data_IF_101603898403
#
_entry.id   IF_101603898403
#
_cell.length_a   1.000
_cell.length_b   1.000
_cell.length_c   1.000
_cell.angle_alpha   90.00
_cell.angle_beta   90.00
_cell.angle_gamma   90.00
#
_symmetry.space_group_name_H-M   'P 1'
#
loop_
_entity.id
_entity.type
_entity.pdbx_description
1 polymer ?
#
# COMPACT_ATOMS: atom_id res chain seq x y z
N UNK A 1 -22.11 -17.83 -74.00
CA UNK A 1 -21.82 -16.82 -73.85
C UNK A 1 -22.71 -15.71 -74.16
N UNK A 2 -22.67 -14.81 -72.93
CA UNK A 2 -23.34 -13.88 -72.41
C UNK A 2 -24.30 -14.25 -71.32
N UNK A 3 -24.42 -13.59 -70.09
CA UNK A 3 -24.79 -12.38 -69.59
C UNK A 3 -23.83 -11.73 -68.29
N UNK A 4 -23.98 -10.58 -68.11
CA UNK A 4 -23.20 -9.61 -67.35
C UNK A 4 -24.38 -9.29 -65.94
N UNK A 5 -22.94 -9.32 -65.00
CA UNK A 5 -23.46 -8.07 -63.94
C UNK A 5 -24.78 -7.47 -63.87
N UNK A 6 -25.08 -7.58 -62.22
CA UNK A 6 -25.07 -6.14 -61.40
C UNK A 6 -25.05 -6.40 -59.42
N UNK A 7 -24.28 -5.21 -58.89
CA UNK A 7 -25.03 -4.97 -58.19
C UNK A 7 -25.39 -5.43 -56.29
N UNK A 8 -24.76 -5.40 -55.49
CA UNK A 8 -24.70 -5.55 -54.30
C UNK A 8 -25.27 -4.20 -53.59
N UNK A 9 -26.28 -3.70 -53.00
CA UNK A 9 -26.71 -2.92 -52.29
C UNK A 9 -26.78 -2.58 -50.80
N UNK A 10 -25.99 -1.87 -50.49
CA UNK A 10 -26.92 -1.89 -49.12
C UNK A 10 -27.99 -2.07 -47.93
N UNK A 11 -27.44 -2.76 -47.13
CA UNK A 11 -27.89 -2.93 -45.57
C UNK A 11 -27.25 -3.20 -44.44
N UNK A 12 -27.03 -1.92 -43.87
CA UNK A 12 -26.14 -1.61 -43.09
C UNK A 12 -27.10 -1.55 -41.31
N UNK A 13 -27.31 -2.42 -41.03
CA UNK A 13 -27.84 -2.32 -39.55
C UNK A 13 -26.62 -1.72 -38.48
N UNK A 14 -27.52 -0.59 -37.87
CA UNK A 14 -26.10 0.50 -36.99
C UNK A 14 -27.12 -0.16 -35.45
N UNK A 15 -26.60 -0.84 -34.61
CA UNK A 15 -26.38 -1.32 -33.87
C UNK A 15 -25.36 -0.30 -33.08
N UNK A 16 -25.89 0.83 -32.70
CA UNK A 16 -25.28 1.77 -31.82
C UNK A 16 -25.44 0.92 -30.10
N UNK A 17 -24.77 0.03 -29.77
CA UNK A 17 -24.14 -0.17 -28.09
C UNK A 17 -24.00 1.39 -27.90
N UNK A 18 -25.42 1.09 -26.81
CA UNK A 18 -25.31 2.30 -25.76
C UNK A 18 -23.95 2.05 -24.92
N UNK A 19 -22.64 2.55 -25.08
CA UNK A 19 -21.73 3.27 -24.32
C UNK A 19 -22.26 3.65 -23.48
N UNK A 20 -22.89 3.33 -21.99
CA UNK A 20 -23.37 3.78 -20.86
C UNK A 20 -21.97 4.37 -20.27
N UNK A 21 -21.47 5.86 -20.66
CA UNK A 21 -20.59 6.72 -20.08
C UNK A 21 -20.79 6.79 -19.01
N UNK A 22 -20.13 6.09 -18.11
CA UNK A 22 -20.08 5.98 -16.57
C UNK A 22 -19.29 7.66 -16.45
N UNK A 23 -19.78 8.66 -16.23
CA UNK A 23 -19.21 9.65 -16.18
C UNK A 23 -17.94 9.44 -14.87
N UNK A 24 -17.24 9.92 -14.80
CA UNK A 24 -15.73 9.38 -13.76
C UNK A 24 -16.44 10.30 -13.00
N UNK A 25 -16.46 9.98 -11.89
CA UNK A 25 -17.21 10.13 -10.37
C UNK A 25 -15.91 11.80 -10.32
N UNK A 26 -16.78 13.04 -10.43
CA UNK A 26 -16.04 14.05 -10.30
C UNK A 26 -14.98 14.09 -9.36
N UNK A 27 -13.80 14.52 -9.54
CA UNK A 27 -12.69 14.54 -8.60
C UNK A 27 -13.02 15.47 -7.55
N UNK A 28 -12.84 15.85 -6.30
CA UNK A 28 -12.56 16.53 -5.33
C UNK A 28 -12.55 18.13 -5.83
N UNK A 29 -13.47 19.20 -5.56
CA UNK A 29 -12.94 20.57 -5.77
C UNK A 29 -12.12 20.84 -4.73
N UNK A 30 -10.88 20.98 -4.91
CA UNK A 30 -10.06 21.16 -4.04
C UNK A 30 -10.08 23.23 -3.49
N UNK A 31 -10.90 23.75 -4.22
CA UNK A 31 -10.79 25.21 -4.14
C UNK A 31 -12.24 25.38 -3.60
N UNK A 32 -12.97 24.84 -3.60
CA UNK A 32 -14.98 24.66 -3.25
C UNK A 32 -14.55 24.90 -1.42
N UNK A 33 -15.51 25.46 -1.28
CA UNK A 33 -15.68 25.42 0.26
C UNK A 33 -16.36 24.03 0.60
N UNK A 34 -15.85 23.55 1.90
CA UNK A 34 -16.67 21.92 1.95
C UNK A 34 -17.81 21.85 3.67
N UNK A 35 -18.38 21.15 3.59
CA UNK A 35 -18.94 20.59 5.04
C UNK A 35 -18.12 19.74 5.24
N UNK A 36 -18.33 19.64 6.78
CA UNK A 36 -18.04 18.42 7.63
C UNK A 36 -18.81 17.36 7.15
N UNK A 37 -17.98 15.51 6.67
CA UNK A 37 -19.16 14.81 6.30
C UNK A 37 -19.95 14.17 7.63
N UNK A 38 -20.92 14.15 7.89
CA UNK A 38 -21.61 13.41 8.17
C UNK A 38 -22.16 12.31 8.27
N UNK A 39 -20.99 11.25 9.07
CA UNK A 39 -21.38 9.66 9.00
C UNK A 39 -21.99 8.83 9.62
N UNK A 40 -23.22 9.47 10.50
CA UNK A 40 -24.99 8.98 10.59
C UNK A 40 -25.30 8.79 8.99
N UNK A 41 -25.48 9.78 8.19
CA UNK A 41 -26.15 9.82 7.11
C UNK A 41 -25.64 9.96 5.92
N UNK A 42 -24.73 9.79 5.41
CA UNK A 42 -23.86 9.93 4.79
C UNK A 42 -23.74 8.67 3.79
N UNK A 43 -23.66 8.69 2.85
CA UNK A 43 -24.20 7.64 1.63
C UNK A 43 -23.01 6.32 1.62
N UNK A 44 -22.58 5.26 1.53
CA UNK A 44 -21.57 4.36 1.57
C UNK A 44 -20.67 4.68 0.39
N UNK A 45 -19.71 5.04 0.38
CA UNK A 45 -18.54 4.38 -0.89
C UNK A 45 -18.84 3.07 -1.69
N UNK A 46 -19.36 3.25 -2.92
CA UNK A 46 -18.94 2.04 -3.80
C UNK A 46 -18.01 1.33 -4.14
N UNK A 47 -17.99 0.09 -3.29
CA UNK A 47 -16.96 -0.53 -3.41
C UNK A 47 -16.52 -0.78 -5.12
N UNK A 48 -14.84 -0.63 -5.30
CA UNK A 48 -14.46 -0.98 -6.74
C UNK A 48 -13.30 -1.45 -6.83
N UNK A 49 -12.40 -1.31 -7.89
CA UNK A 49 -11.09 -1.46 -7.87
C UNK A 49 -10.29 0.41 -7.34
N UNK A 50 -9.25 0.24 -6.61
CA UNK A 50 -8.77 1.31 -6.36
C UNK A 50 -8.36 2.12 -7.48
N UNK A 51 -9.35 3.49 -7.69
CA UNK A 51 -9.20 3.50 -8.66
C UNK A 51 -8.40 3.52 -10.20
N UNK A 52 -9.10 3.29 -10.99
CA UNK A 52 -8.04 3.06 -12.52
C UNK A 52 -7.72 4.53 -13.10
N UNK A 53 -7.70 5.86 -11.80
CA UNK A 53 -7.56 6.87 -12.31
C UNK A 53 -5.80 7.17 -11.43
N UNK A 54 -4.79 6.15 -10.63
CA UNK A 54 -3.82 6.71 -10.21
C UNK A 54 -2.69 6.65 -11.40
N UNK A 55 -2.11 7.93 -11.00
CA UNK A 55 -1.01 8.18 -12.10
C UNK A 55 -0.42 6.74 -12.81
N UNK A 56 -0.40 6.89 -14.03
CA UNK A 56 0.99 6.29 -14.58
C UNK A 56 2.31 6.66 -14.11
N UNK A 57 2.60 5.53 -13.91
CA UNK A 57 4.52 5.78 -13.55
C UNK A 57 5.58 6.48 -14.22
N UNK A 58 6.07 7.20 -13.94
CA UNK A 58 7.20 7.93 -15.03
C UNK A 58 7.82 6.82 -16.19
N UNK A 59 8.27 7.29 -16.98
CA UNK A 59 8.37 6.24 -18.42
C UNK A 59 9.94 5.79 -18.31
N UNK A 60 10.43 6.94 -17.33
CA UNK A 60 12.50 6.66 -17.39
C UNK A 60 12.25 5.43 -15.71
N UNK A 61 12.44 4.65 -16.18
CA UNK A 61 12.57 3.26 -15.19
C UNK A 61 13.64 3.43 -14.24
N UNK A 62 13.85 4.81 -14.20
CA UNK A 62 15.06 5.02 -12.80
C UNK A 62 14.50 5.27 -12.00
N UNK A 63 13.06 6.28 -12.17
CA UNK A 63 12.30 6.58 -11.42
C UNK A 63 12.00 5.49 -10.31
N UNK A 64 11.20 4.76 -10.72
CA UNK A 64 10.55 3.46 -9.52
C UNK A 64 11.83 2.75 -9.27
N UNK A 65 12.99 2.81 -9.88
CA UNK A 65 14.46 2.19 -9.71
C UNK A 65 14.48 3.10 -8.19
N UNK A 66 14.53 4.39 -8.16
CA UNK A 66 14.89 5.16 -7.07
C UNK A 66 14.03 5.09 -5.84
N UNK A 67 12.89 4.91 -6.38
CA UNK A 67 11.80 4.56 -5.07
C UNK A 67 12.29 3.21 -4.75
N UNK A 68 12.42 1.99 -4.79
CA UNK A 68 12.23 0.76 -5.15
C UNK A 68 13.56 0.73 -3.67
N UNK A 69 14.73 1.53 -4.19
CA UNK A 69 16.09 1.49 -3.41
C UNK A 69 15.93 2.28 -2.35
N UNK A 70 15.11 3.54 -1.98
CA UNK A 70 15.23 4.27 -0.88
C UNK A 70 14.40 3.21 -0.02
N UNK A 71 13.19 2.74 -0.61
CA UNK A 71 12.22 1.59 0.19
C UNK A 71 12.67 0.60 0.93
N UNK A 72 14.40 -0.12 0.10
CA UNK A 72 14.79 -1.11 1.06
C UNK A 72 15.75 -0.32 2.15
N UNK A 73 16.75 0.77 1.75
CA UNK A 73 17.47 1.63 2.70
C UNK A 73 16.02 1.53 4.03
N UNK A 74 14.79 2.28 4.02
CA UNK A 74 14.06 3.08 4.88
C UNK A 74 13.56 0.98 5.69
N UNK A 75 13.02 0.28 4.44
CA UNK A 75 12.60 -0.70 5.19
C UNK A 75 13.52 -1.97 6.22
N UNK A 76 15.12 -1.44 5.69
CA UNK A 76 16.01 -2.14 6.25
C UNK A 76 16.64 -1.28 7.65
N UNK A 77 15.94 0.12 7.98
CA UNK A 77 16.21 1.05 8.65
C UNK A 77 17.89 1.24 8.88
N UNK A 78 18.64 1.05 7.81
CA UNK A 78 19.93 1.67 7.01
C UNK A 78 19.84 3.20 7.99
N UNK A 79 20.33 3.53 8.54
CA UNK A 79 20.46 4.79 9.24
C UNK A 79 21.52 5.51 8.55
N UNK A 80 22.71 4.49 8.29
CA UNK A 80 24.04 5.09 7.76
C UNK A 80 23.51 5.52 6.36
N UNK A 81 22.84 5.12 5.29
CA UNK A 81 22.71 5.62 4.37
C UNK A 81 20.92 6.33 3.97
N UNK A 82 20.86 7.22 4.99
CA UNK A 82 19.47 7.60 5.03
C UNK A 82 19.91 8.51 4.26
N UNK A 83 21.02 9.57 3.96
CA UNK A 83 21.09 10.87 3.44
C UNK A 83 20.78 10.76 1.69
N UNK A 84 21.50 9.22 1.46
CA UNK A 84 21.06 8.62 0.29
C UNK A 84 19.88 8.08 -0.25
N UNK A 85 18.78 7.79 1.16
CA UNK A 85 17.82 6.97 0.67
C UNK A 85 16.96 8.93 0.42
N UNK A 86 17.27 9.75 1.23
CA UNK A 86 16.32 10.85 1.02
C UNK A 86 16.90 11.98 -0.48
N UNK A 87 18.44 11.69 -1.35
CA UNK A 87 18.37 11.94 -2.58
C UNK A 87 17.30 11.13 -3.67
N UNK A 88 17.85 10.27 -3.54
CA UNK A 88 16.89 8.56 -4.16
C UNK A 88 15.47 9.08 -4.08
N UNK A 89 14.72 8.93 -3.04
CA UNK A 89 13.25 9.24 -3.09
C UNK A 89 12.99 10.38 -3.48
N UNK A 90 13.63 11.54 -3.27
CA UNK A 90 13.19 13.07 -3.61
C UNK A 90 13.39 13.23 -5.24
N UNK A 91 14.64 12.40 -6.10
CA UNK A 91 14.72 12.55 -7.22
C UNK A 91 13.66 11.55 -7.95
N UNK A 92 13.28 10.56 -7.34
CA UNK A 92 12.05 9.60 -7.76
C UNK A 92 10.62 10.50 -7.91
N UNK A 93 10.79 11.46 -6.43
CA UNK A 93 9.25 12.17 -6.72
C UNK A 93 9.56 13.47 -7.47
N UNK A 94 10.62 14.05 -7.91
CA UNK A 94 10.92 15.45 -8.63
C UNK A 94 10.48 14.75 -10.63
N UNK A 95 11.18 13.31 -10.51
CA UNK A 95 10.44 12.67 -11.67
C UNK A 95 9.38 12.20 -12.08
N UNK A 96 8.39 12.94 -11.34
CA UNK A 96 6.46 12.31 -11.10
C UNK A 96 6.32 10.87 -10.51
N UNK A 97 7.17 10.23 -9.54
CA UNK A 97 6.86 9.19 -9.22
C UNK A 97 5.35 9.12 -7.86
N UNK A 98 4.43 9.08 -7.93
CA UNK A 98 3.32 9.41 -7.06
C UNK A 98 4.17 8.76 -5.65
N UNK A 99 4.54 7.63 -5.07
CA UNK A 99 4.42 6.69 -4.05
C UNK A 99 5.48 7.49 -3.53
N UNK A 100 6.90 8.07 -4.59
CA UNK A 100 7.93 8.45 -4.11
C UNK A 100 7.64 10.00 -3.08
N UNK A 101 6.64 10.96 -4.06
CA UNK A 101 6.13 12.13 -3.38
C UNK A 101 5.37 11.93 -2.09
N UNK A 102 4.55 11.18 -2.02
CA UNK A 102 3.66 10.71 -0.70
C UNK A 102 4.68 9.72 0.30
N UNK A 103 5.85 9.19 0.22
CA UNK A 103 7.32 8.59 1.00
C UNK A 103 7.64 9.86 1.02
N UNK A 104 8.24 10.95 0.79
CA UNK A 104 8.70 11.97 0.61
C UNK A 104 8.12 13.22 1.86
N UNK A 105 6.39 12.78 1.60
CA UNK A 105 5.70 13.99 1.89
C UNK A 105 5.78 13.48 3.98
N UNK A 106 5.83 12.37 4.14
CA UNK A 106 5.58 11.83 5.18
C UNK A 106 7.44 11.72 5.71
N UNK A 107 8.40 11.57 4.81
CA UNK A 107 9.93 11.78 5.26
C UNK A 107 9.98 13.21 5.93
N UNK A 108 9.85 14.77 4.94
CA UNK A 108 9.72 15.24 5.65
C UNK A 108 9.07 15.98 6.27
N UNK A 109 8.27 15.25 7.22
CA UNK A 109 7.60 15.77 8.83
C UNK A 109 8.59 15.18 9.92
N UNK A 110 9.54 14.09 9.27
CA UNK A 110 10.13 13.63 10.43
C UNK A 110 11.14 14.21 10.86
N UNK A 111 11.31 14.54 12.17
CA UNK A 111 12.64 15.24 12.73
C UNK A 111 12.89 14.26 14.02
N UNK A 112 14.66 14.23 13.91
CA UNK A 112 15.36 12.84 14.62
C UNK A 112 16.89 13.92 14.63
N UNK A 113 17.21 13.31 16.06
CA UNK A 113 18.84 14.06 16.57
C UNK A 113 19.37 12.79 16.24
N UNK A 114 18.93 11.42 16.28
CA UNK A 114 19.92 10.04 16.32
C UNK A 114 20.29 9.59 14.83
N UNK A 115 19.39 10.09 13.60
CA UNK A 115 19.64 9.78 12.24
C UNK A 115 19.09 11.07 11.39
N UNK A 116 20.16 11.14 10.20
CA UNK A 116 19.95 11.77 8.86
C UNK A 116 18.30 11.76 8.67
N UNK A 117 17.62 13.15 8.91
CA UNK A 117 16.78 13.95 8.33
C UNK A 117 16.56 14.94 7.59
N UNK A 118 16.07 15.38 6.55
CA UNK A 118 15.63 16.43 6.29
C UNK A 118 14.09 16.84 6.42
N UNK A 119 13.97 17.93 7.64
CA UNK A 119 12.67 18.31 8.17
C UNK A 119 12.22 19.81 7.16
N UNK A 120 11.13 19.31 6.53
CA UNK A 120 10.30 20.23 5.46
C UNK A 120 9.12 20.01 4.86
N UNK A 121 8.37 20.26 5.56
CA UNK A 121 7.04 20.24 6.02
C UNK A 121 5.79 21.21 5.04
N UNK A 122 6.93 22.42 4.65
CA UNK A 122 6.28 22.93 3.37
C UNK A 122 6.42 22.34 1.72
N UNK A 123 7.55 21.58 1.67
CA UNK A 123 7.68 20.40 0.63
C UNK A 123 6.78 19.29 0.88
N UNK A 124 6.49 18.82 1.83
CA UNK A 124 5.52 17.94 2.06
C UNK A 124 4.21 18.52 1.73
N UNK A 125 3.76 19.40 1.99
CA UNK A 125 2.93 19.83 1.91
C UNK A 125 2.30 20.07 0.27
N UNK A 126 3.79 20.71 -0.53
CA UNK A 126 3.49 20.29 -1.85
C UNK A 126 3.51 19.29 -2.64
N UNK A 127 3.83 18.33 -1.76
CA UNK A 127 3.73 17.12 -2.58
C UNK A 127 2.61 16.55 -2.42
N UNK A 128 1.94 16.71 -1.59
CA UNK A 128 0.46 16.39 -0.87
C UNK A 128 -0.31 16.92 -1.90
N UNK A 129 -0.49 18.30 -2.08
CA UNK A 129 -1.65 19.25 -2.79
C UNK A 129 -1.30 18.52 -4.13
N UNK A 130 0.16 18.58 -4.89
CA UNK A 130 0.27 18.14 -6.12
C UNK A 130 -0.19 16.33 -6.56
N UNK A 131 -0.42 15.42 -5.43
CA UNK A 131 -1.17 14.60 -5.69
C UNK A 131 -2.80 14.34 -5.56
N UNK A 132 -3.22 15.55 -4.77
CA UNK A 132 -4.74 15.51 -4.68
C UNK A 132 -5.23 16.21 -5.82
N UNK A 133 -4.45 17.12 -6.88
CA UNK A 133 -4.50 17.83 -7.73
C UNK A 133 -4.62 16.67 -9.26
N UNK A 134 -3.76 15.19 -8.73
CA UNK A 134 -3.73 14.23 -9.33
C UNK A 134 -5.25 13.09 -9.53
N UNK A 135 -5.74 13.32 -7.87
CA UNK A 135 -6.79 12.81 -7.87
C UNK A 135 -6.00 11.18 -6.84
N UNK A 136 -5.29 11.34 -6.47
CA UNK A 136 -4.74 9.84 -6.06
C UNK A 136 -4.81 9.84 -4.15
N UNK A 137 -5.73 8.25 -4.41
CA UNK A 137 -6.07 7.84 -2.72
C UNK A 137 -5.65 8.33 -1.63
N UNK A 138 -4.16 7.85 -1.71
CA UNK A 138 -3.07 7.86 -0.46
C UNK A 138 -2.60 9.50 -0.15
N UNK A 139 -2.91 10.44 -0.94
CA UNK A 139 -2.87 12.02 -0.50
C UNK A 139 -4.17 12.26 0.07
N UNK A 140 -5.10 12.15 -0.32
CA UNK A 140 -6.19 12.16 0.14
C UNK A 140 -6.36 11.49 2.13
N UNK A 141 -6.21 10.44 1.69
CA UNK A 141 -5.70 9.88 3.33
C UNK A 141 -4.60 10.75 4.00
N UNK A 142 -3.62 10.68 3.42
CA UNK A 142 -2.30 11.13 4.45
C UNK A 142 -2.87 12.90 4.59
N UNK A 143 -3.93 13.57 3.63
CA UNK A 143 -3.63 14.68 4.19
C UNK A 143 -4.84 14.86 5.19
N UNK A 144 -5.46 13.85 5.10
CA UNK A 144 -6.54 14.10 6.45
C UNK A 144 -6.05 13.31 7.67
N UNK A 145 -4.92 12.58 7.63
CA UNK A 145 -4.57 12.48 8.90
C UNK A 145 -3.80 13.53 9.31
N UNK A 146 -2.87 14.09 8.52
CA UNK A 146 -2.16 15.00 9.34
C UNK A 146 -2.70 16.25 9.72
N UNK A 147 -3.79 16.61 9.06
CA UNK A 147 -4.55 17.59 9.32
C UNK A 147 -5.51 17.17 10.71
N UNK A 148 -5.98 15.77 11.29
CA UNK A 148 -6.27 15.72 12.07
C UNK A 148 -5.20 15.17 13.45
N UNK A 149 -4.05 15.29 13.33
CA UNK A 149 -2.68 15.39 13.79
C UNK A 149 -2.26 16.16 14.16
N UNK A 150 -2.97 17.56 13.97
CA UNK A 150 -2.72 18.97 14.13
C UNK A 150 -1.31 19.33 13.48
N UNK A 151 -0.46 18.71 12.50
CA UNK A 151 0.33 19.21 11.86
C UNK A 151 0.28 20.59 11.53
N UNK A 152 0.93 21.21 11.76
CA UNK A 152 1.48 22.74 11.61
C UNK A 152 0.84 23.49 10.02
N UNK A 153 1.54 22.82 8.74
CA UNK A 153 1.39 22.90 7.44
C UNK A 153 0.39 22.79 6.91
N UNK A 154 -0.57 21.31 7.58
CA UNK A 154 -1.67 21.27 7.37
C UNK A 154 -3.07 21.41 8.20
N UNK A 155 -3.08 21.56 9.57
CA UNK A 155 -3.78 21.77 10.29
C UNK A 155 -5.02 23.15 9.78
N UNK A 156 -4.49 24.25 8.84
CA UNK A 156 -5.42 25.14 8.32
C UNK A 156 -5.48 25.04 6.43
N UNK A 157 -5.64 23.59 6.04
CA UNK A 157 -6.03 23.36 5.02
C UNK A 157 -7.72 23.40 5.13
N UNK A 158 -8.24 24.34 3.91
CA UNK A 158 -10.11 24.87 3.94
C UNK A 158 -10.73 23.94 4.34
N UNK A 159 -10.40 22.31 3.58
CA UNK A 159 -11.30 21.20 3.45
C UNK A 159 -11.12 20.72 4.76
N UNK A 160 -12.43 20.24 5.42
CA UNK A 160 -12.43 19.29 6.66
C UNK A 160 -11.62 18.15 6.35
N UNK A 161 -11.20 18.05 7.43
CA UNK A 161 -10.36 15.82 7.65
C UNK A 161 -11.08 14.83 6.98
N UNK A 162 -12.22 14.69 7.71
CA UNK A 162 -13.15 14.22 7.21
C UNK A 162 -13.65 13.62 5.47
N UNK A 163 -13.57 15.19 4.90
CA UNK A 163 -14.07 15.15 3.53
C UNK A 163 -13.10 14.69 2.91
N UNK A 164 -11.56 14.52 3.20
CA UNK A 164 -10.37 13.97 2.71
C UNK A 164 -10.45 12.43 2.94
N UNK A 165 -10.72 12.39 4.51
CA UNK A 165 -11.26 10.62 4.38
C UNK A 165 -11.75 10.27 4.28
N UNK A 166 -13.01 10.34 3.58
CA UNK A 166 -14.53 10.01 3.03
C UNK A 166 -14.43 9.90 1.74
N UNK A 167 -13.54 10.96 0.45
CA UNK A 167 -12.71 11.02 -0.43
C UNK A 167 -11.42 9.76 -0.69
N UNK A 168 -10.59 9.52 0.37
CA UNK A 168 -9.69 8.54 0.08
C UNK A 168 -10.36 7.26 0.01
N UNK A 169 -11.20 7.06 0.60
CA UNK A 169 -12.38 5.80 0.63
C UNK A 169 -13.17 6.21 -0.33
N UNK A 170 -13.82 6.70 -1.11
CA UNK A 170 -14.82 6.75 -2.18
C UNK A 170 -13.61 6.16 -3.50
N UNK A 171 -12.57 6.55 -3.27
CA UNK A 171 -11.51 6.09 -3.93
C UNK A 171 -10.78 5.20 -4.27
N UNK A 172 -11.09 4.26 -3.17
CA UNK A 172 -11.56 2.55 -2.62
C UNK A 172 -9.70 2.66 -1.82
N UNK A 173 -9.16 3.57 -1.49
CA UNK A 173 -8.13 3.37 -0.42
C UNK A 173 -8.60 2.50 1.00
N UNK A 174 -7.42 1.54 1.10
CA UNK A 174 -7.55 0.25 2.04
C UNK A 174 -7.70 0.55 2.99
N UNK A 175 -6.85 1.99 3.65
CA UNK A 175 -6.55 2.00 4.96
C UNK A 175 -7.83 3.25 5.36
N UNK A 176 -8.46 4.01 4.54
CA UNK A 176 -9.51 4.87 4.49
C UNK A 176 -10.69 3.96 4.90
N UNK A 177 -10.93 3.04 3.97
CA UNK A 177 -11.90 2.13 4.00
C UNK A 177 -11.46 1.56 5.48
N UNK A 178 -10.39 1.08 5.95
CA UNK A 178 -10.44 0.34 7.29
C UNK A 178 -10.53 1.70 8.30
N UNK A 179 -10.51 2.61 8.13
CA UNK A 179 -10.65 3.73 9.54
C UNK A 179 -12.02 4.01 9.34
N UNK A 180 -12.79 4.40 8.33
CA UNK A 180 -14.07 4.74 8.04
C UNK A 180 -15.04 3.19 9.03
N UNK A 181 -14.30 2.31 8.70
CA UNK A 181 -14.88 0.88 9.51
C UNK A 181 -14.93 1.41 10.71
N UNK A 182 -14.47 1.96 11.41
CA UNK A 182 -14.35 2.04 13.22
C UNK A 182 -14.92 3.44 13.39
N UNK A 183 -15.55 4.05 12.39
CA UNK A 183 -16.41 5.58 12.73
C UNK A 183 -17.21 4.72 12.78
N UNK A 184 -17.76 4.08 11.70
CA UNK A 184 -19.33 3.42 11.19
C UNK A 184 -19.39 3.02 12.43
N UNK A 185 -18.91 1.79 12.71
CA UNK A 185 -19.14 0.95 14.41
C UNK A 185 -19.13 2.09 15.33
N UNK A 186 -18.69 3.43 15.53
CA UNK A 186 -19.03 3.88 16.68
C UNK A 186 -20.23 5.10 16.24
N UNK A 187 -20.95 5.10 15.01
CA UNK A 187 -22.03 5.62 15.10
C UNK A 187 -23.09 4.73 14.67
N UNK A 188 -23.17 3.24 15.20
CA UNK A 188 -24.13 2.54 15.04
C UNK A 188 -24.53 2.14 13.36
N UNK A 189 -23.59 1.87 12.93
CA UNK A 189 -23.97 1.63 11.27
C UNK A 189 -22.85 0.50 11.44
N UNK A 190 -23.37 -0.94 12.14
CA UNK A 190 -22.35 -2.30 11.77
C UNK A 190 -21.98 -2.80 10.45
N UNK A 191 -23.79 -3.00 10.19
CA UNK A 191 -23.61 -3.55 8.36
C UNK A 191 -22.48 -2.72 7.09
N UNK A 192 -23.04 -1.35 7.65
CA UNK A 192 -22.15 -0.55 6.31
C UNK A 192 -20.85 -0.43 6.62
N UNK A 193 -20.13 -0.70 8.48
CA UNK A 193 -18.76 -0.82 8.62
C UNK A 193 -18.41 -1.94 8.12
N UNK A 194 -18.69 -3.33 8.11
CA UNK A 194 -18.44 -4.54 7.84
C UNK A 194 -18.08 -5.11 6.08
N UNK A 195 -19.11 -3.88 5.05
CA UNK A 195 -19.08 -3.47 3.80
C UNK A 195 -18.04 -2.77 3.77
N UNK A 196 -17.67 -1.89 4.47
CA UNK A 196 -16.26 -0.67 3.88
C UNK A 196 -14.94 -1.75 4.28
N UNK A 197 -14.92 -2.25 4.88
CA UNK A 197 -14.02 -3.15 5.51
C UNK A 197 -13.87 -4.70 4.76
N UNK A 198 -14.91 -5.04 3.92
CA UNK A 198 -14.99 -5.81 3.09
C UNK A 198 -14.53 -5.50 1.88
N UNK A 199 -14.92 -4.13 1.46
CA UNK A 199 -14.15 -3.67 0.45
C UNK A 199 -12.90 -3.40 0.61
N UNK A 200 -11.95 -2.99 1.32
CA UNK A 200 -10.83 -2.59 1.91
C UNK A 200 -10.43 -3.91 1.75
N UNK A 201 -10.18 -5.34 2.15
CA UNK A 201 -9.56 -6.50 2.25
C UNK A 201 -9.52 -6.97 0.59
N UNK A 202 -10.35 -6.19 -0.60
CA UNK A 202 -10.45 -7.02 -1.83
C UNK A 202 -9.75 -6.16 -2.54
N UNK A 203 -8.80 -4.86 -2.02
CA UNK A 203 -8.26 -3.98 -2.56
C UNK A 203 -6.99 -4.90 -3.24
N UNK A 204 -6.25 -4.46 -4.18
CA UNK A 204 -5.01 -4.99 -4.93
C UNK A 204 -4.11 -5.09 -3.86
N UNK A 205 -3.71 -4.01 -3.39
CA UNK A 205 -2.43 -3.47 -2.82
C UNK A 205 -2.54 -1.91 -1.25
N UNK A 206 -2.04 -2.66 -0.56
CA UNK A 206 -1.86 -1.59 1.19
C UNK A 206 -2.78 -2.58 1.64
N UNK A 207 -3.62 -3.81 1.52
CA UNK A 207 -4.31 -4.76 2.54
C UNK A 207 -3.92 -4.80 3.66
N UNK A 208 -2.95 -5.19 4.05
CA UNK A 208 -2.24 -5.99 5.08
C UNK A 208 -2.86 -5.50 6.51
N UNK A 209 -2.94 -4.11 6.78
CA UNK A 209 -4.14 -3.55 7.97
C UNK A 209 -5.42 -4.14 7.67
N UNK A 210 -5.81 -3.76 6.76
CA UNK A 210 -7.25 -4.25 6.48
C UNK A 210 -7.75 -5.55 6.88
N UNK A 211 -6.89 -6.01 6.19
CA UNK A 211 -6.84 -8.21 6.05
C UNK A 211 -6.57 -8.61 8.14
N UNK A 212 -5.80 -7.48 8.58
CA UNK A 212 -5.25 -7.88 10.21
C UNK A 212 -6.76 -7.24 10.95
N UNK A 213 -7.33 -6.65 10.82
CA UNK A 213 -8.13 -5.90 11.17
C UNK A 213 -9.53 -6.61 11.08
N UNK A 214 -9.83 -7.37 9.87
CA UNK A 214 -11.17 -8.09 9.63
C UNK A 214 -10.65 -9.27 10.24
N UNK A 215 -9.44 -10.04 10.61
CA UNK A 215 -9.05 -10.86 11.39
C UNK A 215 -9.47 -10.93 12.83
N UNK A 216 -9.15 -9.90 13.47
CA UNK A 216 -9.31 -9.76 14.35
C UNK A 216 -11.21 -9.56 15.16
N UNK A 217 -12.14 -8.49 13.97
CA UNK A 217 -13.52 -8.39 14.34
C UNK A 217 -13.90 -9.69 13.99
N UNK A 218 -13.67 -10.51 13.11
CA UNK A 218 -14.16 -12.30 13.27
C UNK A 218 -13.72 -13.26 14.12
N UNK A 219 -12.28 -12.70 14.56
CA UNK A 219 -12.30 -13.81 16.54
C UNK A 219 -13.12 -13.11 17.07
N UNK A 220 -13.45 -11.83 17.50
CA UNK A 220 -14.09 -11.53 18.65
C UNK A 220 -15.78 -11.76 18.29
N UNK A 221 -16.46 -11.93 16.72
CA UNK A 221 -17.86 -12.22 16.95
C UNK A 221 -17.54 -13.91 16.90
N UNK A 222 -16.59 -14.62 16.55
CA UNK A 222 -16.47 -16.19 16.92
C UNK A 222 -17.77 -16.86 17.97
N UNK A 223 -18.62 -17.63 17.29
CA UNK A 223 -19.28 -18.15 18.63
C UNK A 223 -19.15 -19.84 18.41
N UNK A 224 -18.40 -20.58 17.03
CA UNK A 224 -18.05 -21.37 16.81
C UNK A 224 -16.45 -21.91 16.23
N UNK A 225 -16.09 -23.31 16.38
CA UNK A 225 -14.53 -23.13 16.18
C UNK A 225 -14.35 -22.91 14.56
N UNK A 226 -15.83 -22.77 14.03
CA UNK A 226 -15.01 -23.29 12.26
C UNK A 226 -15.29 -21.38 12.02
N UNK A 227 -16.00 -20.63 12.86
CA UNK A 227 -15.95 -19.23 12.97
C UNK A 227 -14.58 -18.82 13.01
N UNK A 228 -13.96 -19.24 14.23
CA UNK A 228 -12.39 -18.91 14.86
C UNK A 228 -11.43 -19.01 13.90
N UNK A 229 -11.13 -20.56 13.07
CA UNK A 229 -10.74 -20.70 12.09
C UNK A 229 -10.91 -19.55 10.96
N UNK A 230 -11.97 -19.57 10.44
CA UNK A 230 -12.42 -18.18 9.58
C UNK A 230 -11.24 -17.20 9.91
N UNK A 231 -11.34 -16.70 11.36
CA UNK A 231 -10.81 -15.43 11.44
C UNK A 231 -9.04 -15.72 10.95
N UNK A 232 -8.50 -16.48 11.74
CA UNK A 232 -6.78 -17.10 11.47
C UNK A 232 -6.59 -16.97 9.69
N UNK A 233 -7.79 -17.61 8.66
CA UNK A 233 -7.57 -17.36 7.42
C UNK A 233 -7.13 -15.73 6.43
N UNK A 234 -7.84 -14.86 7.85
CA UNK A 234 -7.48 -13.81 7.52
C UNK A 234 -6.10 -13.32 7.76
N UNK A 235 -5.72 -13.97 8.99
CA UNK A 235 -4.36 -13.21 10.17
C UNK A 235 -3.29 -13.91 9.31
N UNK A 236 -3.70 -15.30 7.80
CA UNK A 236 -2.78 -15.57 7.47
C UNK A 236 -2.90 -14.77 6.00
N UNK A 237 -3.85 -14.60 5.23
CA UNK A 237 -3.36 -13.68 4.07
C UNK A 237 -2.99 -12.22 4.78
N UNK A 238 -2.99 -11.89 5.99
CA UNK A 238 -2.72 -10.52 6.23
C UNK A 238 -1.04 -10.73 6.39
N UNK A 239 -0.52 -11.73 6.91
CA UNK A 239 1.07 -12.17 6.59
C UNK A 239 1.23 -12.48 5.64
N UNK A 240 0.61 -13.10 4.37
CA UNK A 240 1.42 -13.07 3.30
C UNK A 240 1.23 -11.62 2.84
N UNK A 241 0.43 -10.85 2.94
CA UNK A 241 0.31 -9.10 2.86
C UNK A 241 1.41 -8.60 3.88
N UNK A 242 2.23 -9.09 4.11
CA UNK A 242 3.41 -8.56 5.34
C UNK A 242 2.62 -7.73 5.92
N UNK A 243 1.77 -8.41 7.34
CA UNK A 243 1.55 -7.39 8.21
C UNK A 243 2.53 -7.91 9.03
N UNK A 244 3.68 -6.94 10.14
CA UNK A 244 4.17 -7.51 11.03
C UNK A 244 3.19 -8.13 12.23
N UNK A 245 2.13 -7.44 12.86
CA UNK A 245 1.31 -7.74 14.02
C UNK A 245 0.69 -8.88 13.74
N UNK A 246 0.31 -9.53 12.64
CA UNK A 246 0.00 -10.57 11.78
C UNK A 246 0.70 -11.52 12.15
N UNK A 247 2.02 -11.53 11.71
CA UNK A 247 2.93 -12.57 11.80
C UNK A 247 3.03 -12.95 13.62
N UNK A 248 3.86 -11.71 14.41
CA UNK A 248 3.55 -11.83 15.55
C UNK A 248 2.49 -12.69 16.30
N UNK A 249 1.32 -12.61 16.03
CA UNK A 249 0.02 -12.81 17.11
C UNK A 249 -0.17 -14.60 16.65
N UNK A 250 0.60 -15.12 15.95
CA UNK A 250 -0.09 -16.68 16.04
C UNK A 250 0.66 -17.46 17.19
N UNK A 251 1.66 -17.13 18.04
CA UNK A 251 1.85 -17.98 19.11
C UNK A 251 0.48 -17.84 20.17
N UNK A 252 0.12 -16.16 20.44
CA UNK A 252 -0.57 -16.00 20.93
C UNK A 252 -2.70 -16.63 20.51
N UNK A 253 -2.81 -16.79 19.54
CA UNK A 253 -3.72 -17.31 18.48
C UNK A 253 -3.76 -18.71 19.02
N UNK A 254 -2.82 -19.33 18.84
CA UNK A 254 -2.90 -20.91 19.30
C UNK A 254 -3.16 -21.38 20.37
N UNK A 255 -2.38 -19.80 21.82
CA UNK A 255 -2.40 -20.59 22.81
C UNK A 255 -3.93 -20.20 23.08
N UNK A 256 -4.79 -18.88 22.68
CA UNK A 256 -6.12 -18.97 22.98
C UNK A 256 -6.87 -20.28 22.35
N UNK A 257 -6.61 -20.45 20.91
CA UNK A 257 -7.60 -21.77 20.43
C UNK A 257 -7.19 -23.04 21.39
N UNK A 258 -6.00 -23.42 21.48
CA UNK A 258 -5.95 -24.50 22.64
C UNK A 258 -6.39 -24.37 23.63
N UNK A 259 -6.71 -22.90 24.73
CA UNK A 259 -7.69 -23.07 25.77
C UNK A 259 -8.35 -23.06 25.39
N UNK A 260 -9.26 -22.88 24.52
CA UNK A 260 -10.59 -23.27 24.70
C UNK A 260 -11.16 -24.27 23.57
N UNK A 261 -10.27 -24.86 22.76
CA UNK A 261 -10.29 -26.47 22.28
C UNK A 261 -9.90 -27.73 22.91
N UNK A 262 -9.19 -27.49 23.20
CA UNK A 262 -8.44 -28.76 24.03
C UNK A 262 -7.27 -29.35 23.12
N UNK A 263 -7.05 -28.63 22.27
CA UNK A 263 -6.14 -29.23 20.79
C UNK A 263 -5.50 -28.24 20.25
N UNK A 264 -4.25 -28.57 19.80
CA UNK A 264 -3.37 -27.70 18.75
C UNK A 264 -4.02 -27.47 17.48
N UNK A 265 -4.19 -26.31 17.05
CA UNK A 265 -4.49 -25.52 15.39
C UNK A 265 -3.29 -25.54 14.59
N UNK A 266 -2.13 -24.60 15.10
CA UNK A 266 -0.83 -24.55 14.80
C UNK A 266 0.43 -24.96 15.59
N UNK A 267 0.99 -25.92 14.63
CA UNK A 267 2.12 -26.99 15.75
C UNK A 267 3.04 -26.09 16.05
N UNK A 268 3.90 -26.56 16.56
CA UNK A 268 5.18 -26.35 16.81
C UNK A 268 6.46 -25.68 15.86
N UNK A 269 6.20 -26.64 14.93
CA UNK A 269 7.43 -26.22 13.47
C UNK A 269 6.61 -25.19 12.69
N UNK A 270 5.06 -24.98 12.69
CA UNK A 270 4.49 -23.99 12.38
C UNK A 270 4.79 -22.84 12.66
N UNK A 271 4.62 -22.91 14.18
CA UNK A 271 5.04 -21.51 14.64
C UNK A 271 6.67 -21.02 14.66
N UNK A 272 7.32 -22.39 14.87
CA UNK A 272 8.78 -22.24 14.14
C UNK A 272 8.93 -21.56 12.90
N UNK A 273 8.58 -22.10 11.77
CA UNK A 273 8.60 -21.41 10.68
C UNK A 273 8.10 -19.78 10.35
N UNK A 274 7.01 -19.49 11.37
CA UNK A 274 6.50 -18.19 11.09
C UNK A 274 7.11 -17.34 12.15
N UNK A 275 8.25 -17.80 12.70
CA UNK A 275 9.27 -17.00 13.30
C UNK A 275 10.34 -16.54 12.45
N UNK A 276 10.72 -16.90 11.46
CA UNK A 276 10.93 -16.72 10.31
C UNK A 276 10.83 -15.40 10.04
N UNK A 277 9.62 -15.66 9.13
CA UNK A 277 9.16 -14.61 8.62
C UNK A 277 9.27 -13.44 9.41
N UNK A 278 8.68 -13.50 10.60
CA UNK A 278 8.80 -12.48 11.77
C UNK A 278 10.32 -11.67 12.00
N UNK A 279 11.00 -12.60 11.88
CA UNK A 279 12.39 -11.76 11.75
C UNK A 279 13.02 -11.82 10.47
N UNK A 280 12.85 -11.87 9.55
CA UNK A 280 13.29 -11.61 8.06
C UNK A 280 12.17 -10.09 7.63
N UNK A 281 11.24 -10.31 8.25
CA UNK A 281 10.40 -8.51 8.25
C UNK A 281 11.12 -7.14 9.47
N UNK A 282 11.30 -8.10 10.29
CA UNK A 282 11.99 -7.06 11.09
C UNK A 282 13.50 -6.93 11.59
N UNK A 283 13.75 -5.05 10.76
CA UNK A 283 15.38 -4.77 11.21
C UNK A 283 15.94 -4.90 11.51
N UNK A 284 15.21 -4.65 12.94
CA UNK A 284 16.54 -5.34 14.52
C UNK A 284 17.22 -6.86 14.39
N UNK A 285 16.47 -7.40 13.53
CA UNK A 285 17.06 -9.04 13.40
C UNK A 285 17.73 -9.23 11.90
N UNK A 286 19.08 -9.76 12.24
CA UNK A 286 19.44 -10.61 10.89
C UNK A 286 19.16 -12.02 10.39
N UNK A 287 18.59 -12.54 9.40
CA UNK A 287 18.86 -13.78 9.15
C UNK A 287 19.81 -14.13 8.35
N UNK A 288 19.63 -15.52 7.66
CA UNK A 288 20.64 -16.51 7.03
C UNK A 288 20.18 -16.56 5.83
N UNK A 289 20.62 -16.46 4.24
CA UNK A 289 20.17 -17.14 2.83
C UNK A 289 20.86 -17.93 2.52
N UNK A 290 20.24 -18.74 2.76
CA UNK A 290 21.66 -20.43 2.09
C UNK A 290 22.09 -20.56 0.77
N UNK A 291 21.22 -19.47 -0.31
CA UNK A 291 21.67 -19.42 -1.46
C UNK A 291 22.47 -18.48 -1.65
N UNK A 292 22.58 -17.21 -1.00
CA UNK A 292 23.83 -15.80 -1.10
C UNK A 292 24.82 -16.89 -0.26
N UNK A 293 25.40 -17.97 0.38
CA UNK A 293 26.43 -18.52 1.34
C UNK A 293 26.89 -19.52 0.06
N UNK A 294 26.29 -19.86 -0.77
CA UNK A 294 26.43 -21.28 -2.32
C UNK A 294 27.05 -20.19 -3.40
N UNK A 295 26.50 -18.56 -3.04
CA UNK A 295 26.80 -17.74 -4.23
C UNK A 295 28.46 -17.21 -3.75
N UNK A 296 29.31 -17.38 -2.67
CA UNK A 296 30.38 -17.02 -1.85
C UNK A 296 30.03 -15.73 -1.32
N UNK A 297 28.83 -14.87 -1.15
CA UNK A 297 28.27 -13.76 -1.06
C UNK A 297 28.41 -13.64 0.80
N UNK A 298 28.36 -12.66 1.39
CA UNK A 298 27.73 -12.42 2.66
C UNK A 298 26.23 -13.06 2.81
N UNK A 299 26.24 -13.87 3.56
CA UNK A 299 24.42 -15.08 3.67
C UNK A 299 24.02 -14.29 4.96
N UNK A 300 24.38 -13.24 5.47
CA UNK A 300 23.69 -12.38 6.79
C UNK A 300 23.32 -11.17 5.86
N UNK A 301 21.50 -11.30 6.40
CA UNK A 301 20.74 -9.88 5.48
C UNK A 301 19.81 -9.55 6.48
N UNK A 302 20.13 -8.33 6.53
CA UNK A 302 19.05 -7.34 7.59
C UNK A 302 17.52 -7.57 7.41
N UNK A 303 16.72 -7.65 8.19
CA UNK A 303 15.60 -7.83 8.06
C UNK A 303 14.68 -6.63 7.13
N UNK A 304 13.47 -6.62 6.61
CA UNK A 304 13.46 -5.41 5.85
C UNK A 304 11.50 -5.34 6.20
N UNK A 305 11.07 -4.33 6.66
CA UNK A 305 9.74 -4.24 7.00
C UNK A 305 8.98 -4.17 5.93
N UNK A 306 9.48 -3.63 4.46
CA UNK A 306 8.56 -3.73 2.97
C UNK A 306 8.80 -5.56 2.82
N UNK A 307 9.11 -6.34 3.02
CA UNK A 307 9.11 -8.04 2.81
C UNK A 307 7.22 -8.18 2.97
N UNK A 308 6.98 -8.68 1.76
CA UNK A 308 5.79 -9.54 1.78
C UNK A 308 5.94 -10.96 1.10
N UNK A 309 4.91 -11.63 1.08
CA UNK A 309 5.18 -13.25 1.37
C UNK A 309 3.61 -13.39 0.61
N UNK A 310 3.76 -13.45 -0.92
CA UNK A 310 2.69 -13.86 -1.40
C UNK A 310 2.63 -15.19 -1.79
N UNK A 311 3.77 -16.32 -1.55
CA UNK A 311 3.50 -17.34 -1.76
C UNK A 311 3.73 -18.24 -0.63
N UNK A 312 3.75 -17.85 0.02
CA UNK A 312 3.83 -18.39 1.86
C UNK A 312 3.52 -19.84 1.86
N UNK A 313 2.32 -19.90 1.42
CA UNK A 313 1.98 -21.48 1.10
C UNK A 313 3.00 -22.58 0.47
N UNK A 314 3.79 -22.28 0.12
CA UNK A 314 5.07 -22.85 -0.81
C UNK A 314 5.59 -23.70 0.43
N UNK A 315 5.82 -22.83 1.72
CA UNK A 315 6.42 -23.33 2.56
C UNK A 315 5.83 -23.31 3.92
N UNK A 316 5.24 -23.01 4.32
CA UNK A 316 3.67 -22.54 5.34
C UNK A 316 2.41 -22.59 5.19
N UNK A 317 1.71 -23.88 4.74
CA UNK A 317 0.29 -23.86 3.85
C UNK A 317 -0.25 -23.69 5.31
N UNK A 318 -1.25 -23.12 5.07
CA UNK A 318 -2.74 -23.42 5.90
C UNK A 318 -3.29 -24.79 6.77
N UNK A 319 -3.07 -24.57 8.16
CA UNK A 319 -3.74 -25.92 8.26
C UNK A 319 -5.01 -26.09 8.03
N UNK A 320 -5.74 -27.40 7.38
CA UNK A 320 -4.65 -28.53 7.90
C UNK A 320 -3.93 -29.51 7.18
N UNK A 321 -3.53 -28.44 6.19
CA UNK A 321 -2.43 -29.01 5.06
C UNK A 321 -0.93 -29.27 5.33
N UNK A 322 0.05 -30.48 5.30
CA UNK A 322 0.77 -31.24 5.57
C UNK A 322 2.17 -30.38 5.49
N UNK A 323 2.96 -29.73 6.71
CA UNK A 323 4.45 -28.92 6.22
C UNK A 323 4.85 -29.53 5.32
N UNK A 324 5.46 -28.58 4.17
CA UNK A 324 6.72 -29.48 3.04
C UNK A 324 7.73 -29.23 3.56
N UNK A 325 8.84 -30.43 3.53
CA UNK A 325 10.21 -30.36 3.41
C UNK A 325 10.77 -29.00 3.60
N UNK A 326 11.14 -28.18 4.32
CA UNK A 326 11.44 -26.65 3.97
C UNK A 326 13.15 -26.45 3.90
N UNK A 327 14.32 -26.08 3.22
CA UNK A 327 15.44 -25.69 3.97
C UNK A 327 15.54 -24.17 4.72
N UNK A 328 14.87 -23.82 4.92
CA UNK A 328 14.12 -22.09 5.33
C UNK A 328 14.88 -21.06 4.59
N UNK A 329 14.77 -21.99 3.70
CA UNK A 329 15.16 -20.41 1.82
C UNK A 329 13.96 -19.64 1.81
N UNK A 330 13.78 -18.33 2.57
CA UNK A 330 12.64 -17.67 2.09
C UNK A 330 12.48 -17.04 0.69
N UNK A 331 13.52 -16.98 0.11
CA UNK A 331 12.81 -16.85 -1.30
C UNK A 331 12.43 -17.37 -2.08
N UNK A 332 11.69 -18.57 -1.73
CA UNK A 332 10.54 -18.89 -2.66
C UNK A 332 9.31 -18.72 -2.32
N UNK A 333 9.13 -17.91 -1.07
CA UNK A 333 8.18 -17.24 -0.77
C UNK A 333 7.54 -15.87 -1.31
N UNK A 334 8.82 -15.45 -1.99
CA UNK A 334 8.45 -13.93 -2.75
C UNK A 334 7.87 -14.07 -3.92
N UNK A 335 7.74 -12.90 -4.19
CA UNK A 335 7.10 -12.12 -5.87
C UNK A 335 8.71 -12.36 -6.68
N UNK A 336 8.59 -12.53 -7.99
CA UNK A 336 9.58 -12.44 -8.82
C UNK A 336 10.78 -11.17 -8.57
N UNK A 337 9.44 -10.00 -8.44
CA UNK A 337 10.02 -8.56 -7.66
C UNK A 337 10.74 -8.45 -6.92
N UNK A 338 9.98 -8.54 -5.83
CA UNK A 338 10.39 -8.65 -4.81
C UNK A 338 11.73 -9.84 -4.29
N UNK A 339 11.83 -10.44 -5.34
CA UNK A 339 13.29 -11.27 -5.28
C UNK A 339 13.97 -11.14 -5.83
N UNK A 340 13.78 -10.43 -7.14
CA UNK A 340 14.99 -9.70 -7.38
C UNK A 340 15.67 -8.19 -6.63
N UNK A 341 14.07 -7.72 -5.72
CA UNK A 341 14.82 -6.37 -4.91
C UNK A 341 15.41 -7.07 -3.97
N UNK A 342 15.29 -8.34 -3.17
CA UNK A 342 16.08 -8.77 -1.94
C UNK A 342 17.61 -9.32 -2.16
N UNK A 343 17.47 -9.67 -3.53
CA UNK A 343 18.76 -10.40 -4.03
C UNK A 343 19.64 -8.87 -4.25
N UNK A 344 19.33 -7.51 -4.81
CA UNK A 344 19.72 -6.82 -5.31
C UNK A 344 21.07 -6.34 -4.23
N UNK A 345 22.13 -5.88 -4.38
CA UNK A 345 23.11 -4.85 -3.48
C UNK A 345 23.57 -4.04 -4.31
N UNK A 346 22.55 -2.88 -3.87
CA UNK A 346 22.63 -1.67 -4.64
C UNK A 346 24.08 -0.59 -4.06
N UNK A 347 24.76 -0.40 -5.24
CA UNK A 347 25.93 1.03 -4.22
C UNK A 347 25.09 2.26 -4.45
N UNK A 348 24.67 2.21 -3.04
CA UNK A 348 23.64 3.64 -2.92
C UNK A 348 24.76 4.93 -3.18
N UNK A 349 25.39 4.99 -3.48
CA UNK A 349 26.56 6.22 -3.29
C UNK A 349 26.70 6.97 -4.57
N UNK A 350 26.46 5.34 -5.39
CA UNK A 350 26.40 5.23 -7.16
C UNK A 350 25.51 6.12 -7.37
N UNK A 351 24.34 5.39 -7.17
CA UNK A 351 23.19 5.74 -7.47
C UNK A 351 22.67 7.10 -7.17
N UNK A 352 23.33 7.81 -6.24
CA UNK A 352 22.54 9.11 -5.12
C UNK A 352 24.02 9.97 -6.50
N UNK A 353 24.81 9.53 -6.76
CA UNK A 353 25.16 10.18 -7.24
C UNK A 353 24.96 10.76 -8.68
N UNK A 354 24.03 9.70 -9.41
CA UNK A 354 23.21 9.27 -10.61
C UNK A 354 22.30 10.45 -10.88
N UNK A 355 21.53 10.19 -9.45
CA UNK A 355 20.37 10.68 -9.37
C UNK A 355 20.58 12.61 -9.42
N UNK A 356 21.29 12.69 -8.65
CA UNK A 356 21.90 14.20 -7.98
C UNK A 356 22.17 14.99 -9.44
N UNK A 357 22.42 13.99 -10.46
CA UNK A 357 22.83 14.39 -12.14
C UNK A 357 22.10 14.69 -12.95
N UNK A 358 20.58 14.44 -12.00
CA UNK A 358 19.72 14.23 -13.44
C UNK A 358 19.03 15.83 -13.15
N UNK A 359 18.79 16.19 -14.63
CA UNK A 359 18.44 17.67 -14.79
C UNK A 359 17.03 17.16 -14.74
N UNK A 360 15.91 18.00 -14.14
CA UNK A 360 14.47 17.66 -14.59
C UNK A 360 14.15 18.80 -15.24
N UNK A 361 13.53 18.89 -16.71
CA UNK A 361 13.19 19.75 -17.21
C UNK A 361 11.63 20.27 -16.86
N UNK A 362 11.76 21.63 -16.31
CA UNK A 362 10.74 21.68 -15.53
C UNK A 362 9.83 21.99 -17.11
N UNK A 363 8.50 21.49 -16.96
CA UNK A 363 7.28 22.42 -18.21
C UNK A 363 6.99 23.42 -18.21
N UNK A 364 7.45 23.99 -19.31
CA UNK A 364 7.49 25.44 -19.61
C UNK A 364 5.72 25.77 -18.93
N UNK A 365 5.60 26.41 -18.18
CA UNK A 365 4.26 26.90 -17.97
C UNK A 365 4.26 28.23 -19.04
N UNK A 366 3.28 28.35 -19.77
CA UNK A 366 2.69 29.34 -20.15
C UNK A 366 2.36 30.77 -19.45
N UNK A 367 3.38 31.82 -19.27
CA UNK A 367 3.43 33.24 -18.52
C UNK A 367 1.55 33.36 -18.90
N UNK A 368 1.01 32.87 -17.56
CA UNK A 368 -1.00 33.31 -17.91
C UNK A 368 -0.69 34.97 -17.82
N UNK A 369 -1.10 35.72 -18.70
CA UNK A 369 -1.33 37.36 -18.78
C UNK A 369 -2.03 37.41 -17.88
N UNK A 370 -1.71 38.66 -17.08
CA UNK A 370 -2.16 39.29 -16.50
C UNK A 370 -3.38 39.64 -16.87
N UNK A 371 -4.94 39.52 -15.47
CA UNK A 371 -5.61 40.14 -15.96
C UNK A 371 -5.84 41.72 -15.76
N UNK A 372 -5.68 42.16 -16.99
CA UNK A 372 -5.91 43.67 -17.01
C UNK A 372 -6.46 44.13 -16.10
N UNK A 373 -6.65 44.92 -15.15
CA UNK A 373 -6.69 45.73 -14.12
C UNK A 373 -8.66 46.61 -15.01
#
# INVERSE_FOLDING_TARGET
MQINKLNYGMLKYLLVGFLTISTPALALDLNATHKEINFLTVALPTCGEESENIPALPEDPRADLYYKVAMKILGQNDTDHYKQMFILADKSAEMGHWNAKLLMASLYLKNSNSYYTEYDPKKARMYIDKLLQKNVPGAFYAMGQYKLNGMPEFRNAPIPASVYLFEAARLNNPDALSDMYDIFVSVGRIKDANALLDCAVKQKQGTASALMKKANVLEGEASTEAELIGSFKYLYEATKAGNYNAIASFPNKENYYKQQYGKTFFDKEFLERMSIFQNAKNSIYIHRDPIRKAQGRNDEVKGNASLTFPNLEKVLPFPPDELPDWDRNIRVVLSEDDLKFYDTDYDYDELAKEAAAIKIEKPIVPETAEPKK
#
